data_IF_082403537250
#
_entry.id   IF_082403537250
#
_cell.length_a   1.000
_cell.length_b   1.000
_cell.length_c   1.000
_cell.angle_alpha   90.00
_cell.angle_beta   90.00
_cell.angle_gamma   90.00
#
_symmetry.space_group_name_H-M   'P 1'
#
loop_
_entity.id
_entity.type
_entity.pdbx_description
1 polymer ?
#
# COMPACT_ATOMS: atom_id res chain seq x y z
N UNK A 1 -4.74 16.43 7.79
CA UNK A 1 -4.21 15.12 7.19
C UNK A 1 -3.15 16.09 6.28
N UNK A 2 -2.18 15.96 5.87
CA UNK A 2 -1.81 16.13 4.71
C UNK A 2 -1.70 15.26 3.24
N UNK A 3 -2.63 15.45 2.55
CA UNK A 3 -2.72 14.34 1.54
C UNK A 3 -1.02 14.32 0.79
N UNK A 4 -0.65 13.33 0.55
CA UNK A 4 0.72 13.52 -0.59
C UNK A 4 0.09 13.05 -1.92
N UNK A 5 -0.52 14.35 -1.91
CA UNK A 5 -1.64 14.89 -3.21
C UNK A 5 -0.35 14.17 -4.87
N UNK A 6 0.70 14.76 -4.81
CA UNK A 6 1.79 13.80 -5.78
C UNK A 6 2.51 12.33 -5.58
N UNK A 7 1.53 11.80 -4.36
CA UNK A 7 2.39 10.30 -4.21
C UNK A 7 1.90 9.22 -5.28
N UNK A 8 2.60 8.79 -6.25
CA UNK A 8 2.64 8.28 -7.65
C UNK A 8 2.30 6.70 -7.36
N UNK A 9 3.23 6.59 -6.36
CA UNK A 9 3.84 5.28 -5.79
C UNK A 9 3.79 4.90 -4.38
N UNK A 10 3.40 3.62 -4.02
CA UNK A 10 3.60 3.60 -2.67
C UNK A 10 4.11 1.64 -2.96
N UNK A 11 5.18 1.82 -2.52
CA UNK A 11 5.84 0.10 -1.87
C UNK A 11 5.79 -0.23 -0.31
N UNK A 12 5.49 -0.92 -0.53
CA UNK A 12 4.80 -1.96 0.94
C UNK A 12 6.00 -3.09 0.99
N UNK A 13 6.89 -3.20 2.01
CA UNK A 13 7.21 -4.16 2.30
C UNK A 13 7.73 -4.65 3.32
N UNK A 14 7.36 -6.17 3.19
CA UNK A 14 7.50 -7.18 4.65
C UNK A 14 6.53 -6.59 5.87
N UNK A 15 5.40 -6.22 5.53
CA UNK A 15 4.83 -6.12 6.80
C UNK A 15 3.13 -6.37 6.37
N UNK A 16 3.35 -7.85 6.46
CA UNK A 16 1.73 -8.46 6.22
C UNK A 16 0.16 -7.59 7.40
N UNK A 17 0.79 -7.31 8.15
CA UNK A 17 -0.34 -6.44 8.76
C UNK A 17 -0.47 -4.97 8.13
N UNK A 18 0.27 -4.48 7.35
CA UNK A 18 -0.11 -2.99 6.46
C UNK A 18 -0.66 -4.00 5.30
N UNK A 19 -0.58 -4.90 4.65
CA UNK A 19 -1.21 -5.33 3.33
C UNK A 19 -2.79 -5.78 4.08
N UNK A 20 -3.20 -6.17 4.80
CA UNK A 20 -4.35 -6.55 5.23
C UNK A 20 -4.96 -5.00 5.95
N UNK A 21 -4.16 -4.17 5.85
CA UNK A 21 -4.79 -2.92 6.49
C UNK A 21 -5.13 -2.16 5.47
N UNK A 22 -4.32 -2.22 4.35
CA UNK A 22 -3.97 -1.63 2.96
C UNK A 22 -4.66 -2.33 2.06
N UNK A 23 -5.42 -2.97 2.09
CA UNK A 23 -5.99 -4.14 1.52
C UNK A 23 -7.09 -3.26 0.61
N UNK A 24 -6.69 -3.67 -1.02
CA UNK A 24 -7.96 -2.89 -2.08
C UNK A 24 -9.28 -3.13 -1.99
N UNK A 25 -10.12 -1.95 -1.40
CA UNK A 25 -11.57 -1.68 -0.76
C UNK A 25 -11.76 -2.51 0.54
N UNK A 26 -11.15 -3.17 1.11
CA UNK A 26 -11.39 -3.85 2.28
C UNK A 26 -10.55 -3.13 3.79
N UNK A 27 -9.31 -2.92 3.38
CA UNK A 27 -8.94 -2.63 4.41
C UNK A 27 -9.33 -1.12 5.17
N UNK A 28 -9.08 -1.72 6.43
CA UNK A 28 -9.01 0.11 7.00
C UNK A 28 -8.55 1.29 6.78
N UNK A 29 -7.29 1.07 6.31
CA UNK A 29 -6.35 1.91 5.89
C UNK A 29 -6.61 2.17 4.40
N UNK A 30 -7.19 1.37 3.53
CA UNK A 30 -7.14 1.83 2.45
C UNK A 30 -7.62 3.40 1.56
N UNK A 31 -8.29 3.69 2.18
CA UNK A 31 -8.82 4.92 1.82
C UNK A 31 -7.63 6.01 2.14
N UNK A 32 -6.73 5.90 2.57
CA UNK A 32 -6.03 6.61 2.53
C UNK A 32 -4.37 6.32 1.70
N UNK A 33 -4.79 5.46 1.43
CA UNK A 33 -3.97 4.98 0.23
C UNK A 33 -4.32 4.98 -1.91
N UNK A 34 -5.89 4.77 -1.39
CA UNK A 34 -6.93 4.93 -2.68
C UNK A 34 -6.45 6.17 -3.57
N UNK A 35 -5.86 7.15 -3.29
CA UNK A 35 -5.58 8.07 -4.36
C UNK A 35 -4.53 7.92 -5.16
N UNK A 36 -3.55 6.73 -4.69
CA UNK A 36 -1.99 6.48 -4.85
C UNK A 36 -2.50 5.23 -6.28
N UNK A 37 -1.98 5.46 -7.83
CA UNK A 37 -2.31 5.31 -9.01
C UNK A 37 -1.58 3.35 -8.75
N UNK A 38 -0.75 3.58 -8.19
CA UNK A 38 0.43 2.36 -8.25
C UNK A 38 0.96 1.77 -6.75
N UNK A 39 0.11 0.64 -6.09
CA UNK A 39 0.88 0.51 -4.91
C UNK A 39 0.81 -1.07 -5.21
N UNK A 40 2.65 -1.31 -4.80
CA UNK A 40 3.29 -2.33 -5.42
C UNK A 40 3.11 -2.99 -3.96
N UNK A 41 2.65 -4.33 -3.36
CA UNK A 41 3.28 -5.23 -2.67
C UNK A 41 4.78 -5.95 -2.90
N UNK A 42 5.54 -5.72 -2.17
CA UNK A 42 6.88 -7.11 -2.13
C UNK A 42 6.48 -7.79 -0.74
N UNK A 43 6.05 -9.00 -1.20
CA UNK A 43 6.36 -9.55 -0.23
C UNK A 43 7.65 -10.01 -0.12
N UNK A 44 8.30 -10.39 1.26
CA UNK A 44 10.01 -10.52 1.04
C UNK A 44 10.15 -12.16 0.96
N UNK A 45 9.59 -12.58 -0.13
CA UNK A 45 9.99 -13.70 -0.46
C UNK A 45 11.12 -13.63 -1.92
N UNK A 46 11.83 -13.74 -1.78
CA UNK A 46 12.51 -14.36 -3.29
C UNK A 46 12.50 -13.62 -4.20
N UNK A 47 13.63 -13.42 -5.18
CA UNK A 47 14.51 -13.42 -6.05
C UNK A 47 14.22 -14.79 -6.45
N UNK A 48 14.06 -15.95 -6.93
CA UNK A 48 14.40 -16.85 -7.67
C UNK A 48 13.06 -17.15 -9.08
#
# INVERSE_FOLDING_TARGET
>A
MRCLTNLQQLNIHEVPQLEERCLKDIGADWYKIAHIPSVTHWPGVGYI
#
